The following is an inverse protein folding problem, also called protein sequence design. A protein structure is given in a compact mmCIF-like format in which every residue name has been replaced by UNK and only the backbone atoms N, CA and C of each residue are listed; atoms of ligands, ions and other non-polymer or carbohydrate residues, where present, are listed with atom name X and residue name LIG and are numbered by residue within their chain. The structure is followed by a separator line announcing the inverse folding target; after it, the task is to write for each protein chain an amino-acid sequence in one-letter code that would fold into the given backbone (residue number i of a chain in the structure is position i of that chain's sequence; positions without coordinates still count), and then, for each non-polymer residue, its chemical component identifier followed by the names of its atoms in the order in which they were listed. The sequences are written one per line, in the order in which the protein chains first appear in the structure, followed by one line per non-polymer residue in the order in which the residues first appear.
data_IF_444086204572
#
_entry.id   IF_444086204572
#
_cell.length_a   1.000
_cell.length_b   1.000
_cell.length_c   1.000
_cell.angle_alpha   90.00
_cell.angle_beta   90.00
_cell.angle_gamma   90.00
#
_symmetry.space_group_name_H-M   'P 1'
#
loop_
_entity.id
_entity.type
_entity.pdbx_description
1 polymer ?
#
# COMPACT_ATOMS: atom_id res chain seq x y z
N UNK A 1 12.65 -13.06 -2.44
CA UNK A 1 13.86 -12.25 -2.58
C UNK A 1 14.92 -12.80 -1.42
N UNK A 2 16.42 -12.57 -1.63
CA UNK A 2 17.49 -12.93 -0.53
C UNK A 2 17.87 -11.70 -0.27
N UNK A 3 18.52 -11.70 0.97
CA UNK A 3 19.07 -10.56 1.64
C UNK A 3 20.06 -10.27 1.52
N UNK A 4 20.65 -9.47 0.83
CA UNK A 4 22.48 -9.02 0.79
C UNK A 4 23.71 -8.88 2.16
N UNK A 5 22.68 -8.79 3.12
CA UNK A 5 23.78 -8.89 4.43
C UNK A 5 23.75 -10.40 5.55
N UNK A 6 22.41 -11.41 5.38
CA UNK A 6 22.53 -12.37 5.86
C UNK A 6 22.10 -13.78 5.58
N UNK A 7 22.15 -13.98 3.97
CA UNK A 7 21.78 -14.38 2.81
C UNK A 7 20.90 -15.41 2.67
N UNK A 8 19.64 -14.55 3.86
CA UNK A 8 18.31 -14.96 4.25
C UNK A 8 17.48 -15.29 3.02
N UNK A 9 17.31 -16.35 2.45
CA UNK A 9 16.47 -16.58 1.45
C UNK A 9 14.93 -16.20 1.52
N UNK A 10 13.92 -16.14 0.64
CA UNK A 10 12.50 -16.00 0.17
C UNK A 10 11.96 -15.04 1.44
N UNK A 11 12.84 -13.57 1.58
CA UNK A 11 12.72 -12.38 1.86
C UNK A 11 10.91 -12.04 1.26
N UNK A 12 10.15 -11.73 2.19
CA UNK A 12 9.02 -11.07 1.40
C UNK A 12 8.61 -9.69 2.57
N UNK A 13 8.52 -8.69 1.94
CA UNK A 13 8.21 -7.07 2.36
C UNK A 13 9.54 -6.21 2.46
N UNK A 14 9.25 -5.29 3.58
CA UNK A 14 10.19 -4.55 3.60
C UNK A 14 11.23 -4.36 4.31
N UNK A 15 11.77 -5.34 5.10
CA UNK A 15 12.93 -5.64 6.47
C UNK A 15 12.97 -6.90 5.76
N UNK A 16 14.41 -7.05 6.30
CA UNK A 16 14.59 -8.79 5.87
C UNK A 16 14.06 -9.63 7.54
N UNK A 17 13.71 -10.56 7.74
CA UNK A 17 13.26 -11.22 9.22
C UNK A 17 14.48 -11.34 9.65
N UNK A 18 15.69 -11.99 8.78
CA UNK A 18 16.87 -12.52 9.98
C UNK A 18 17.85 -11.28 10.45
N UNK A 19 18.12 -10.40 9.94
CA UNK A 19 19.14 -9.15 10.31
C UNK A 19 17.92 -8.15 10.55
N UNK A 20 16.68 -7.72 10.30
CA UNK A 20 15.79 -6.83 10.37
C UNK A 20 16.49 -5.59 9.70
N UNK A 21 17.74 -5.80 8.33
CA UNK A 21 18.17 -4.71 7.67
C UNK A 21 17.00 -4.12 6.18
N UNK A 22 16.73 -3.27 6.00
CA UNK A 22 15.62 -2.78 4.83
C UNK A 22 16.33 -3.61 3.81
N UNK A 23 15.46 -4.41 2.84
CA UNK A 23 15.82 -5.10 1.81
C UNK A 23 15.10 -4.12 0.51
N UNK A 24 16.06 -4.12 -0.25
CA UNK A 24 15.46 -3.75 -1.58
C UNK A 24 14.21 -3.76 -2.48
N UNK A 25 14.24 -2.47 -2.95
CA UNK A 25 12.47 -2.83 -3.74
C UNK A 25 12.10 -3.74 -4.19
N UNK A 26 11.06 -4.43 -4.33
CA UNK A 26 10.85 -5.43 -5.12
C UNK A 26 10.69 -5.00 -6.66
N UNK A 27 10.65 -5.63 -7.50
CA UNK A 27 10.63 -5.45 -9.00
C UNK A 27 9.19 -5.61 -9.38
N UNK A 28 8.31 -6.12 -8.36
CA UNK A 28 7.05 -6.68 -8.81
C UNK A 28 6.14 -5.07 -8.21
N UNK A 29 5.51 -4.82 -9.35
CA UNK A 29 4.82 -3.36 -9.32
C UNK A 29 4.04 -3.02 -8.13
N UNK A 30 4.08 -1.82 -7.31
CA UNK A 30 3.27 -1.89 -5.90
C UNK A 30 1.84 -2.47 -5.85
N UNK A 31 1.61 -3.28 -5.60
CA UNK A 31 0.10 -3.63 -4.95
C UNK A 31 -1.04 -2.24 -4.62
N UNK A 32 -2.22 -1.85 -5.65
CA UNK A 32 -3.00 -1.38 -4.95
C UNK A 32 -3.32 -0.87 -3.44
N UNK A 33 -2.22 0.03 -3.05
CA UNK A 33 -3.01 0.30 -1.24
C UNK A 33 -4.14 0.35 -0.90
N UNK A 34 -4.89 0.91 -2.03
CA UNK A 34 -6.92 0.71 -2.12
C UNK A 34 -7.31 -0.63 -1.80
N UNK A 35 -7.26 -1.38 -1.08
CA UNK A 35 -8.35 -2.41 -0.52
C UNK A 35 -10.07 -1.54 -0.75
N UNK A 36 -9.80 -1.35 -2.33
CA UNK A 36 -10.85 -1.15 -2.73
C UNK A 36 -12.10 -2.79 -2.36
N UNK A 37 -12.96 -2.75 -1.89
CA UNK A 37 -13.84 -4.29 -2.27
C UNK A 37 -14.07 -4.51 -3.91
N UNK A 38 -13.73 -5.40 -4.30
CA UNK A 38 -14.01 -6.12 -6.00
C UNK A 38 -15.42 -5.21 -6.03
N UNK A 39 -16.18 -5.04 -7.70
CA UNK A 39 -17.13 -4.04 -7.71
C UNK A 39 -18.24 -4.51 -7.46
N UNK A 40 -18.59 -6.33 -7.37
CA UNK A 40 -19.85 -6.84 -7.27
C UNK A 40 -19.53 -6.98 -5.34
N UNK A 41 -19.41 -6.42 -4.65
CA UNK A 41 -19.16 -6.52 -3.01
C UNK A 41 -19.42 -5.00 -2.71
N UNK A 42 -19.59 -3.83 -3.58
CA UNK A 42 -19.36 -2.33 -3.01
C UNK A 42 -20.88 -2.11 -3.06
N UNK A 43 -22.06 -3.04 -3.37
CA UNK A 43 -23.56 -2.96 -2.88
C UNK A 43 -24.05 -4.18 -2.00
N UNK A 44 -23.07 -4.80 -2.02
CA UNK A 44 -23.75 -5.86 -0.41
C UNK A 44 -24.39 -5.37 0.67
N UNK A 45 -25.27 -5.38 0.64
CA UNK A 45 -26.40 -4.68 1.85
C UNK A 45 -26.32 -5.65 2.94
N UNK A 46 -25.16 -6.76 2.73
CA UNK A 46 -25.58 -8.20 4.05
C UNK A 46 -24.38 -7.89 4.82
N UNK A 47 -23.09 -6.66 4.05
CA UNK A 47 -21.94 -6.22 4.69
C UNK A 47 -22.36 -5.30 5.45
N UNK A 48 -21.65 -5.62 7.18
CA UNK A 48 -21.91 -4.25 8.13
C UNK A 48 -20.75 -3.18 7.38
N UNK A 49 -21.65 -2.46 6.35
CA UNK A 49 -20.56 -1.11 5.88
C UNK A 49 -20.33 -0.10 7.03
N UNK A 50 -19.28 -0.37 7.85
CA UNK A 50 -18.53 0.89 8.45
C UNK A 50 -18.27 1.11 7.60
N UNK A 51 -19.44 2.85 7.22
CA UNK A 51 -19.11 3.64 6.44
C UNK A 51 -18.50 4.83 6.85
N UNK A 52 -17.38 4.80 6.59
CA UNK A 52 -16.34 5.78 7.00
C UNK A 52 -16.43 6.89 5.75
N UNK A 53 -16.64 8.04 6.72
CA UNK A 53 -16.47 9.05 5.49
C UNK A 53 -15.06 9.47 4.99
N UNK A 54 -14.05 8.79 4.04
CA UNK A 54 -12.56 8.37 3.71
C UNK A 54 -12.95 10.14 2.61
N UNK A 55 -12.64 11.07 3.52
CA UNK A 55 -12.26 12.24 2.65
C UNK A 55 -11.13 11.64 2.03
N UNK A 56 -10.45 11.65 0.22
CA UNK A 56 -9.45 11.00 -0.59
C UNK A 56 -8.49 12.35 0.03
N UNK A 57 -7.21 11.90 0.36
CA UNK A 57 -6.13 12.81 0.34
C UNK A 57 -5.85 13.39 -1.04
N UNK A 58 -5.72 14.78 -1.90
CA UNK A 58 -5.69 15.34 -2.87
C UNK A 58 -4.12 14.77 -3.12
N UNK A 59 -3.52 15.04 -4.11
CA UNK A 59 -2.13 14.88 -4.44
C UNK A 59 -1.63 15.76 -4.60
N UNK A 60 -0.27 15.55 -3.93
CA UNK A 60 0.52 16.95 -3.29
C UNK A 60 0.59 17.60 -4.67
N UNK A 61 0.70 17.11 -5.58
CA UNK A 61 1.14 18.69 -6.52
C UNK A 61 -0.03 19.21 -7.13
N UNK A 62 -1.48 19.01 -6.78
CA UNK A 62 -2.87 19.45 -6.87
C UNK A 62 -2.93 20.16 -5.14
N UNK A 63 -2.43 20.16 -4.15
CA UNK A 63 -2.00 20.86 -3.24
C UNK A 63 -1.37 22.01 -3.16
N UNK A 64 -0.26 21.68 -4.25
CA UNK A 64 0.30 22.74 -4.97
C UNK A 64 0.35 23.66 -5.62
N UNK A 65 -0.47 23.51 -6.72
CA UNK A 65 -1.78 24.24 -7.56
C UNK A 65 -2.98 25.14 -6.62
N UNK A 66 -2.87 24.49 -5.61
CA UNK A 66 -4.42 25.68 -5.03
C UNK A 66 -3.78 26.47 -3.87
N UNK A 67 -2.54 26.30 -3.72
CA UNK A 67 -1.90 26.72 -2.72
C UNK A 67 -1.11 27.88 -3.20
N UNK A 68 -1.02 28.43 -5.02
CA UNK A 68 -1.02 29.53 -5.75
C UNK A 68 -1.75 30.16 -6.10
N UNK A 69 -3.15 30.39 -5.68
CA UNK A 69 -4.55 30.65 -6.24
C UNK A 69 -5.09 31.69 -4.96
#
# INVERSE_FOLDING_TARGET
MTCTHCDAIEQRGRFCIGCGKRLPPSLLPPRPRTRLAPAYLRDDDTQPVLRFGVTPRTSFEQQQRDALV
#
